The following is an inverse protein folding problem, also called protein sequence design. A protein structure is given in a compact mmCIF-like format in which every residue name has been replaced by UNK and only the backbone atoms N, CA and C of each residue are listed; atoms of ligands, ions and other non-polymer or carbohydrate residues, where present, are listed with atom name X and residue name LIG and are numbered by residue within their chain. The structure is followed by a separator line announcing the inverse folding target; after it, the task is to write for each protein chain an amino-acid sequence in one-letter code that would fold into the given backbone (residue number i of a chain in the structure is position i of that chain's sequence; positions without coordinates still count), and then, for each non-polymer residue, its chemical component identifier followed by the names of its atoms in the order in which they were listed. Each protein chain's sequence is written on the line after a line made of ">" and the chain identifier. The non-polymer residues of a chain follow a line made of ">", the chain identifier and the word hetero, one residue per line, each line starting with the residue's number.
data_IF_856043575024
#
_entry.id   IF_856043575024
#
_cell.length_a   1.000
_cell.length_b   1.000
_cell.length_c   1.000
_cell.angle_alpha   90.00
_cell.angle_beta   90.00
_cell.angle_gamma   90.00
#
_symmetry.space_group_name_H-M   'P 1'
#
loop_
_entity.id
_entity.type
_entity.pdbx_description
1 polymer ?
#
# COMPACT_ATOMS: atom_id res chain seq x y z
N UNK A 1 -21.34 2.49 -12.70
CA UNK A 1 -20.66 1.99 -13.62
C UNK A 1 -19.75 0.99 -12.75
N UNK A 2 -19.72 0.75 -11.56
CA UNK A 2 -19.14 -0.41 -10.96
C UNK A 2 -19.90 -1.88 -10.83
N UNK A 3 -20.89 -2.07 -11.34
CA UNK A 3 -21.72 -2.99 -11.58
C UNK A 3 -20.93 -3.83 -12.10
N UNK A 4 -20.74 -3.53 -13.64
CA UNK A 4 -20.24 -4.16 -14.68
C UNK A 4 -18.91 -5.02 -14.53
N UNK A 5 -18.23 -4.50 -14.05
CA UNK A 5 -16.51 -4.64 -13.51
C UNK A 5 -16.57 -5.92 -12.65
N UNK A 6 -17.55 -5.99 -11.37
CA UNK A 6 -17.72 -7.03 -10.82
C UNK A 6 -18.40 -8.15 -11.60
N UNK A 7 -19.42 -7.85 -12.47
CA UNK A 7 -20.34 -8.78 -13.42
C UNK A 7 -19.18 -9.70 -14.01
N UNK A 8 -17.97 -9.29 -14.93
CA UNK A 8 -16.88 -9.46 -15.52
C UNK A 8 -15.95 -10.43 -14.55
N UNK A 9 -15.62 -10.02 -13.84
CA UNK A 9 -14.89 -10.43 -12.54
C UNK A 9 -15.30 -11.65 -12.00
N UNK A 10 -16.96 -11.99 -11.62
CA UNK A 10 -17.77 -13.15 -11.28
C UNK A 10 -17.50 -14.08 -12.42
N UNK A 11 -18.21 -13.80 -13.82
CA UNK A 11 -18.01 -14.23 -15.52
C UNK A 11 -16.85 -14.84 -15.26
N UNK A 12 -15.93 -14.37 -15.31
CA UNK A 12 -14.61 -15.03 -15.48
C UNK A 12 -13.72 -15.94 -14.31
N UNK A 13 -14.51 -15.94 -13.03
CA UNK A 13 -13.88 -17.01 -12.36
C UNK A 13 -14.81 -18.32 -12.84
N UNK A 14 -16.30 -17.78 -12.53
CA UNK A 14 -16.72 -18.70 -12.71
C UNK A 14 -16.82 -19.90 -14.49
N UNK A 15 -16.47 -19.23 -15.25
CA UNK A 15 -16.29 -20.02 -16.56
C UNK A 15 -14.90 -20.68 -16.40
N UNK A 16 -13.81 -20.18 -15.54
CA UNK A 16 -12.87 -20.71 -15.42
C UNK A 16 -13.00 -21.72 -14.66
N UNK A 17 -14.00 -22.09 -13.25
CA UNK A 17 -14.60 -22.96 -12.24
C UNK A 17 -15.37 -24.01 -12.83
N UNK A 18 -16.08 -23.43 -13.60
CA UNK A 18 -16.82 -24.35 -14.85
C UNK A 18 -15.95 -25.20 -16.16
N UNK A 19 -14.84 -24.85 -16.06
CA UNK A 19 -13.79 -25.61 -17.45
C UNK A 19 -13.30 -26.80 -16.88
N UNK A 20 -12.89 -26.75 -15.45
CA UNK A 20 -12.31 -27.97 -15.11
C UNK A 20 -13.47 -28.61 -14.17
N UNK A 21 -14.54 -28.15 -13.42
CA UNK A 21 -15.36 -28.80 -12.71
C UNK A 21 -15.69 -30.24 -13.33
N UNK A 22 -16.24 -30.42 -15.10
CA UNK A 22 -16.45 -31.77 -15.66
C UNK A 22 -15.10 -32.60 -15.18
N UNK A 23 -13.95 -32.37 -15.48
CA UNK A 23 -12.97 -33.33 -15.21
C UNK A 23 -12.88 -33.71 -13.89
N UNK A 24 -13.24 -32.58 -13.05
CA UNK A 24 -12.56 -33.33 -11.65
C UNK A 24 -13.89 -34.16 -11.01
N UNK A 25 -15.26 -34.11 -11.72
CA UNK A 25 -16.22 -35.10 -11.46
C UNK A 25 -16.31 -35.96 -12.80
N UNK A 26 -15.72 -36.06 -13.49
CA UNK A 26 -15.41 -37.21 -14.27
C UNK A 26 -14.06 -38.31 -13.31
N UNK A 27 -13.29 -37.61 -12.83
CA UNK A 27 -11.89 -38.23 -12.56
C UNK A 27 -12.74 -38.98 -11.07
N UNK A 28 -13.47 -38.06 -10.04
CA UNK A 28 -14.74 -38.47 -9.46
C UNK A 28 -15.48 -40.11 -9.11
N UNK A 29 -16.35 -39.71 -10.42
CA UNK A 29 -17.11 -40.90 -11.17
C UNK A 29 -16.25 -42.12 -11.42
N UNK A 30 -14.93 -41.98 -12.44
CA UNK A 30 -14.29 -42.77 -12.55
C UNK A 30 -13.53 -43.47 -11.23
N UNK A 31 -13.20 -43.04 -9.92
CA UNK A 31 -12.88 -43.30 -9.28
C UNK A 31 -14.02 -44.14 -7.88
N UNK A 32 -15.01 -43.50 -8.26
CA UNK A 32 -16.22 -44.03 -7.71
C UNK A 32 -16.77 -45.63 -8.33
N UNK A 33 -16.84 -45.31 -9.80
CA UNK A 33 -16.94 -46.79 -10.33
C UNK A 33 -15.72 -48.04 -10.02
N UNK A 34 -14.41 -47.65 -9.83
CA UNK A 34 -13.31 -48.49 -10.12
C UNK A 34 -13.52 -49.23 -8.26
N UNK A 35 -13.99 -48.09 -7.57
CA UNK A 35 -14.29 -48.10 -5.71
C UNK A 35 -15.39 -49.44 -5.96
N UNK A 36 -16.64 -49.42 -6.26
CA UNK A 36 -17.75 -49.41 -6.68
C UNK A 36 -17.95 -51.00 -7.10
N UNK A 37 -16.73 -51.32 -8.45
CA UNK A 37 -16.29 -52.05 -8.93
C UNK A 37 -16.13 -53.10 -7.96
N UNK A 38 -16.83 -54.81 -8.43
CA UNK A 38 -16.56 -55.45 -7.09
C UNK A 38 -15.23 -56.19 -7.47
N UNK A 39 -13.99 -55.45 -6.91
CA UNK A 39 -12.88 -55.95 -7.38
C UNK A 39 -12.19 -57.16 -6.63
N UNK A 40 -11.37 -58.17 -6.57
CA UNK A 40 -10.88 -59.44 -5.66
C UNK A 40 -9.98 -58.76 -5.00
N UNK A 41 -9.69 -57.64 -4.51
CA UNK A 41 -8.27 -56.42 -4.11
C UNK A 41 -9.21 -56.86 -2.56
N UNK A 42 -8.32 -57.17 -2.13
CA UNK A 42 -9.08 -57.26 -0.20
C UNK A 42 -8.83 -55.84 -0.01
N UNK A 43 -10.39 -55.43 0.75
CA UNK A 43 -10.32 -53.81 1.14
C UNK A 43 -9.30 -53.36 1.96
N UNK A 44 -8.14 -54.33 3.09
CA UNK A 44 -7.77 -53.77 3.88
C UNK A 44 -6.52 -52.84 2.66
N UNK A 45 -5.97 -53.62 1.48
CA UNK A 45 -4.76 -52.59 0.64
C UNK A 45 -5.54 -51.53 0.54
N UNK A 46 -7.10 -51.31 -0.02
CA UNK A 46 -7.58 -49.98 0.05
C UNK A 46 -7.49 -48.84 0.64
N UNK A 47 -7.90 -49.77 2.24
CA UNK A 47 -7.87 -49.17 3.61
C UNK A 47 -5.84 -48.32 4.08
N UNK A 48 -4.92 -49.11 3.72
CA UNK A 48 -3.61 -48.69 3.78
C UNK A 48 -3.55 -47.74 2.50
N UNK A 49 -3.62 -48.11 1.08
CA UNK A 49 -3.28 -46.82 0.49
C UNK A 49 -4.16 -45.82 0.59
N UNK A 50 -5.35 -45.59 1.03
CA UNK A 50 -6.07 -44.11 1.54
C UNK A 50 -5.28 -43.53 2.34
N UNK A 51 -5.08 -44.61 3.69
CA UNK A 51 -4.35 -44.12 5.00
C UNK A 51 -2.60 -43.09 4.20
N UNK A 52 -2.11 -43.67 3.31
CA UNK A 52 -0.94 -42.99 2.61
C UNK A 52 -1.45 -42.18 2.21
N UNK A 53 -2.26 -41.80 1.05
CA UNK A 53 -2.46 -40.84 0.47
C UNK A 53 -2.90 -39.55 0.95
N UNK A 54 -3.85 -39.85 2.25
CA UNK A 54 -4.04 -38.82 2.85
C UNK A 54 -3.19 -37.43 3.50
N UNK A 55 -2.29 -37.99 4.01
CA UNK A 55 -0.81 -37.14 4.68
C UNK A 55 -0.56 -36.42 3.22
N UNK A 56 -0.30 -37.07 1.95
CA UNK A 56 0.15 -36.15 0.69
C UNK A 56 -1.04 -35.16 -0.01
N UNK A 57 -2.37 -35.57 0.41
CA UNK A 57 -3.40 -34.57 -0.07
C UNK A 57 -3.28 -33.33 1.01
N UNK A 58 -3.17 -33.55 2.23
CA UNK A 58 -3.56 -32.51 2.96
C UNK A 58 -1.80 -31.51 3.00
N UNK A 59 -1.33 -32.05 3.03
CA UNK A 59 0.40 -30.83 2.67
C UNK A 59 -0.23 -30.77 1.92
N UNK A 60 -0.48 -30.95 0.21
CA UNK A 60 -0.75 -30.41 -1.45
C UNK A 60 -1.71 -29.36 -0.99
N UNK A 61 -2.99 -29.58 -0.03
CA UNK A 61 -3.82 -28.71 -0.17
C UNK A 61 -3.52 -27.58 0.52
N UNK A 62 -2.58 -28.05 2.00
CA UNK A 62 -1.95 -26.28 2.76
C UNK A 62 -1.12 -25.56 1.56
N UNK A 63 -0.05 -26.47 1.30
CA UNK A 63 0.81 -25.55 0.10
C UNK A 63 0.13 -24.91 -0.88
N UNK A 64 -0.68 -25.59 -1.21
CA UNK A 64 -1.96 -24.60 -2.12
C UNK A 64 -2.60 -23.59 -1.96
N UNK A 65 -3.09 -23.74 -0.28
CA UNK A 65 -3.56 -22.80 0.62
C UNK A 65 -2.46 -21.50 0.70
N UNK A 66 -0.90 -22.23 1.05
CA UNK A 66 0.13 -20.79 1.26
C UNK A 66 0.04 -20.48 -0.38
N UNK A 67 -0.02 -20.49 -1.42
CA UNK A 67 0.43 -20.00 -2.63
C UNK A 67 -0.79 -19.11 -2.85
N UNK A 68 -1.81 -19.41 -2.15
CA UNK A 68 -3.29 -18.71 -2.93
C UNK A 68 -3.60 -17.94 -1.64
N UNK A 69 -3.06 -17.92 -0.54
CA UNK A 69 -2.93 -16.77 0.58
C UNK A 69 -2.13 -15.67 -0.08
N UNK A 70 -2.73 -14.57 -0.34
CA UNK A 70 -2.06 -13.36 -0.70
C UNK A 70 -1.57 -12.82 0.75
N UNK A 71 -0.09 -12.71 0.29
CA UNK A 71 1.14 -12.23 0.89
C UNK A 71 0.60 -11.30 1.78
N UNK A 72 0.71 -11.01 3.20
CA UNK A 72 -0.04 -10.03 3.76
C UNK A 72 0.51 -8.29 2.77
N UNK A 73 -0.03 -8.14 2.49
CA UNK A 73 0.73 -6.40 1.99
C UNK A 73 1.78 -6.07 3.38
N UNK A 74 2.99 -6.08 2.89
CA UNK A 74 4.10 -5.53 3.58
C UNK A 74 3.73 -4.23 4.13
N UNK A 75 3.51 -3.93 5.37
CA UNK A 75 2.76 -2.62 6.48
C UNK A 75 3.78 -1.53 5.61
N UNK A 76 2.79 -0.52 5.28
CA UNK A 76 3.06 0.28 3.90
C UNK A 76 4.48 1.23 5.02
N UNK A 77 5.32 1.12 4.38
CA UNK A 77 6.44 1.25 4.75
C UNK A 77 6.93 2.84 4.66
N UNK A 78 6.50 3.35 5.75
CA UNK A 78 5.87 4.85 6.42
C UNK A 78 7.64 5.84 5.76
N UNK A 79 8.84 4.94 5.87
CA UNK A 79 10.28 5.44 5.80
C UNK A 79 10.19 5.67 4.24
N UNK A 80 8.77 5.10 3.79
CA UNK A 80 9.08 5.69 2.19
C UNK A 80 8.82 7.11 2.18
N UNK A 81 7.85 7.78 2.96
CA UNK A 81 7.22 9.33 2.71
C UNK A 81 8.47 10.18 3.13
N UNK A 82 8.84 10.64 2.11
CA UNK A 82 10.43 11.00 2.08
C UNK A 82 10.28 13.02 1.43
N UNK A 83 8.96 12.97 1.04
CA UNK A 83 8.76 14.22 0.13
C UNK A 83 7.53 14.74 0.06
N UNK A 84 7.37 15.90 0.51
CA UNK A 84 5.64 16.73 0.57
C UNK A 84 5.79 18.08 -0.20
N UNK A 85 4.94 18.89 -0.11
CA UNK A 85 4.54 20.03 0.13
C UNK A 85 3.72 20.62 0.72
N UNK A 86 4.68 21.54 1.53
CA UNK A 86 4.27 22.16 2.38
C UNK A 86 4.44 23.80 2.57
N UNK A 87 3.20 24.56 2.93
CA UNK A 87 3.51 26.28 2.53
C UNK A 87 4.04 26.59 1.38
N UNK A 88 3.48 26.02 0.40
CA UNK A 88 4.00 26.62 -1.35
C UNK A 88 5.30 25.91 -1.66
N UNK A 89 6.05 25.73 -0.61
CA UNK A 89 7.31 24.78 -0.68
C UNK A 89 7.66 23.35 -0.30
N UNK A 90 8.31 22.83 -1.76
CA UNK A 90 8.46 21.11 -1.69
C UNK A 90 9.80 21.11 -0.57
N UNK A 91 9.02 19.91 0.22
CA UNK A 91 10.02 19.63 1.37
C UNK A 91 10.74 18.42 1.00
N UNK A 92 12.00 18.29 1.45
CA UNK A 92 12.55 16.86 1.31
C UNK A 92 13.32 17.21 2.84
N UNK A 93 13.21 15.39 3.21
CA UNK A 93 13.73 14.83 4.46
C UNK A 93 14.06 13.53 4.51
N UNK A 94 14.73 13.04 5.46
CA UNK A 94 15.10 11.54 5.57
C UNK A 94 14.73 11.05 6.79
N UNK A 95 14.40 10.25 6.99
CA UNK A 95 14.24 9.74 8.67
C UNK A 95 15.43 8.50 9.21
N UNK A 96 15.54 8.52 10.77
CA UNK A 96 16.48 8.00 11.15
C UNK A 96 15.95 6.59 11.62
N UNK A 97 16.54 5.16 11.94
CA UNK A 97 15.94 4.32 12.45
C UNK A 97 15.23 4.50 13.68
N UNK A 98 14.99 5.60 14.43
CA UNK A 98 13.78 5.45 15.39
C UNK A 98 12.53 6.31 14.69
N UNK A 99 12.87 6.62 13.65
CA UNK A 99 11.58 7.45 12.64
C UNK A 99 11.56 9.33 13.11
N UNK A 100 12.86 9.77 13.92
CA UNK A 100 13.20 11.56 13.88
C UNK A 100 13.40 11.92 12.51
N UNK A 101 12.94 12.98 12.63
CA UNK A 101 12.87 13.18 10.76
C UNK A 101 14.43 14.05 10.88
N UNK A 102 15.34 13.76 9.81
CA UNK A 102 16.69 14.73 10.02
C UNK A 102 16.77 14.69 8.58
N UNK A 103 18.05 15.79 8.24
CA UNK A 103 18.39 16.49 6.90
C UNK A 103 16.90 16.70 6.34
N UNK A 104 16.12 17.65 6.40
CA UNK A 104 14.49 18.86 6.15
C UNK A 104 15.33 19.66 5.22
N UNK A 105 14.98 19.76 4.45
CA UNK A 105 15.31 20.74 3.15
C UNK A 105 14.34 21.28 2.39
N UNK A 106 14.23 22.77 2.01
CA UNK A 106 13.40 22.96 0.97
C UNK A 106 13.51 23.02 -0.29
N UNK A 107 12.75 22.88 -1.59
CA UNK A 107 13.20 23.32 -2.73
C UNK A 107 12.10 23.87 -3.33
N UNK A 108 12.17 24.31 -4.84
CA UNK A 108 11.27 25.02 -5.25
C UNK A 108 10.25 24.21 -5.78
N UNK A 109 9.25 24.69 -5.92
CA UNK A 109 8.20 23.03 -6.52
C UNK A 109 8.38 23.24 -8.07
N UNK A 110 8.70 24.88 -8.65
CA UNK A 110 8.88 24.34 -10.37
C UNK A 110 10.11 23.98 -10.63
N UNK A 111 11.09 24.05 -10.34
CA UNK A 111 12.27 23.58 -10.98
C UNK A 111 13.23 23.01 -9.83
N UNK A 112 12.32 22.54 -8.83
CA UNK A 112 13.63 21.53 -7.77
C UNK A 112 14.85 21.89 -7.44
N UNK A 113 15.00 23.10 -7.32
CA UNK A 113 16.24 24.03 -7.01
C UNK A 113 16.37 24.05 -5.63
N UNK A 114 17.27 23.73 -5.02
CA UNK A 114 17.34 23.93 -3.34
C UNK A 114 17.07 25.40 -2.92
N UNK A 115 16.33 26.60 -2.05
CA UNK A 115 15.59 27.04 -1.37
C UNK A 115 16.33 27.62 0.34
N UNK A 116 16.91 28.55 0.24
CA UNK A 116 17.21 29.07 1.28
C UNK A 116 16.39 30.14 1.94
N UNK A 117 16.15 30.29 3.11
CA UNK A 117 15.15 31.57 3.48
C UNK A 117 16.35 32.48 3.64
N UNK A 118 15.41 33.94 2.77
CA UNK A 118 16.08 35.04 2.91
C UNK A 118 15.75 36.09 4.26
N UNK A 119 16.08 36.43 4.86
CA UNK A 119 15.68 37.62 5.31
C UNK A 119 15.46 38.60 5.29
N UNK A 120 14.02 39.14 5.21
CA UNK A 120 13.21 40.27 5.10
C UNK A 120 12.58 41.58 5.95
N UNK A 121 13.61 41.04 7.34
CA UNK A 121 13.54 41.75 8.36
C UNK A 121 13.55 42.75 8.37
N UNK A 122 13.95 43.86 7.46
CA UNK A 122 14.97 45.26 7.19
C UNK A 122 14.79 45.81 8.94
N UNK A 123 14.02 45.97 9.13
CA UNK A 123 13.59 46.81 10.42
C UNK A 123 12.64 46.72 11.19
N UNK A 124 11.78 45.37 11.51
CA UNK A 124 10.19 45.35 11.83
C UNK A 124 10.87 44.15 13.60
N UNK A 125 10.24 44.60 14.02
CA UNK A 125 10.40 43.49 15.44
C UNK A 125 9.99 42.46 15.51
N UNK A 126 9.32 41.61 14.07
CA UNK A 126 8.75 40.04 14.01
C UNK A 126 9.48 39.87 12.74
N UNK A 127 10.21 38.83 13.09
CA UNK A 127 10.90 38.20 11.80
C UNK A 127 10.60 37.82 10.68
N UNK A 128 10.85 38.35 9.95
CA UNK A 128 10.35 37.86 8.40
C UNK A 128 11.36 37.16 7.56
N UNK A 129 10.35 36.12 6.90
CA UNK A 129 11.69 35.43 6.11
C UNK A 129 10.16 34.91 4.54
N UNK A 130 11.75 35.16 3.65
CA UNK A 130 11.48 35.19 2.12
C UNK A 130 11.88 33.64 1.63
N UNK A 131 11.28 33.11 0.71
CA UNK A 131 11.89 32.50 0.28
C UNK A 131 11.52 32.64 -1.67
N UNK A 132 13.05 32.75 -2.06
CA UNK A 132 12.76 33.30 -3.54
C UNK A 132 13.87 32.12 -4.18
N UNK A 133 13.38 31.88 -5.58
CA UNK A 133 13.45 30.33 -6.32
C UNK A 133 14.63 31.36 -7.24
N UNK A 134 16.72 30.92 -7.03
CA UNK A 134 17.57 32.11 -7.67
C UNK A 134 17.63 31.25 -9.18
N UNK A 135 17.28 30.23 -9.29
CA UNK A 135 17.14 29.74 -10.87
C UNK A 135 15.67 29.60 -12.12
N UNK A 136 14.52 29.92 -11.13
CA UNK A 136 13.27 30.40 -11.47
C UNK A 136 12.62 31.74 -11.88
N UNK A 137 13.57 32.81 -10.55
CA UNK A 137 13.22 33.66 -10.10
C UNK A 137 11.44 34.12 -9.26
N UNK A 138 11.12 32.74 -8.55
CA UNK A 138 9.60 32.38 -8.25
C UNK A 138 9.33 33.04 -6.67
N UNK A 139 8.92 33.60 -6.61
CA UNK A 139 8.35 34.13 -5.16
C UNK A 139 8.04 32.97 -4.67
N UNK A 140 8.31 31.85 -3.60
CA UNK A 140 7.84 30.97 -3.42
C UNK A 140 6.95 31.29 -1.68
N UNK A 141 6.73 32.34 -1.12
CA UNK A 141 5.57 32.73 -0.10
C UNK A 141 6.93 33.18 0.65
N UNK A 142 6.32 34.27 1.75
CA UNK A 142 6.50 35.02 2.65
C UNK A 142 5.87 34.67 4.08
N UNK A 143 6.92 34.58 5.49
CA UNK A 143 6.51 33.98 6.32
C UNK A 143 6.53 35.52 7.19
N UNK A 144 5.28 35.18 8.20
CA UNK A 144 6.10 36.80 9.45
C UNK A 144 6.48 35.65 11.11
N UNK A 145 7.59 34.51 10.65
CA UNK A 145 8.15 34.20 11.65
C UNK A 145 9.18 33.64 11.41
N UNK A 146 10.43 33.30 12.46
CA UNK A 146 11.97 32.59 12.14
C UNK A 146 11.25 31.33 11.57
N UNK A 147 12.59 30.83 10.72
CA UNK A 147 12.88 29.80 9.96
C UNK A 147 12.31 28.60 10.47
N UNK A 148 13.25 28.49 12.04
CA UNK A 148 13.01 27.22 12.92
C UNK A 148 11.03 27.35 13.07
N UNK A 149 10.23 27.86 13.26
CA UNK A 149 9.34 28.18 13.53
C UNK A 149 8.16 27.26 12.34
N UNK A 150 8.70 27.65 11.04
CA UNK A 150 7.90 27.04 10.06
C UNK A 150 8.42 25.27 9.61
N UNK A 151 9.80 25.31 10.13
CA UNK A 151 10.24 24.17 10.31
C UNK A 151 9.78 22.98 10.92
N UNK A 152 9.53 23.84 12.64
CA UNK A 152 8.81 23.11 13.82
C UNK A 152 7.42 22.42 13.14
N UNK A 153 6.63 23.36 12.68
CA UNK A 153 5.55 23.24 12.14
C UNK A 153 5.48 22.25 11.24
N UNK A 154 5.71 22.43 10.01
CA UNK A 154 6.78 21.40 9.13
C UNK A 154 6.65 19.76 9.87
N UNK A 155 7.46 19.98 10.32
CA UNK A 155 8.03 18.60 11.06
C UNK A 155 6.84 17.92 11.82
N UNK A 156 6.21 19.03 12.52
CA UNK A 156 4.75 18.69 13.30
C UNK A 156 3.28 17.70 12.24
N UNK A 157 3.34 18.67 10.80
CA UNK A 157 2.39 18.20 9.91
C UNK A 157 2.89 16.85 8.91
N UNK A 158 4.15 16.89 9.20
CA UNK A 158 4.72 15.31 8.42
C UNK A 158 4.21 14.24 9.55
N UNK A 159 4.46 14.83 10.93
CA UNK A 159 4.18 13.41 12.25
C UNK A 159 2.48 13.11 12.05
N UNK A 160 2.13 14.40 11.85
CA UNK A 160 0.44 14.37 11.47
C UNK A 160 -0.26 13.17 10.83
N UNK A 161 0.69 13.42 9.21
CA UNK A 161 0.35 12.90 8.21
C UNK A 161 0.59 11.04 8.19
N UNK A 162 1.44 10.84 8.75
CA UNK A 162 2.36 9.84 9.38
C UNK A 162 1.34 9.00 10.25
N UNK A 163 0.94 9.79 11.34
CA UNK A 163 -0.16 8.92 12.53
C UNK A 163 -1.42 8.81 11.73
N UNK A 164 -1.91 9.99 10.63
CA UNK A 164 -3.51 9.46 10.36
C UNK A 164 -3.52 8.50 8.46
N UNK A 165 -2.20 8.40 8.60
CA UNK A 165 -1.89 7.20 6.94
C UNK A 165 -2.41 8.25 5.72
N UNK A 166 -2.75 9.80 5.62
CA UNK A 166 -2.25 10.83 4.68
C UNK A 166 -1.15 10.70 3.87
N UNK A 167 -0.38 9.85 4.01
CA UNK A 167 1.07 9.90 3.73
C UNK A 167 1.09 9.13 2.18
N UNK A 168 0.47 7.71 2.08
CA UNK A 168 0.02 7.55 1.09
C UNK A 168 -0.87 7.68 0.47
N UNK A 169 -0.64 7.79 -0.45
CA UNK A 169 -1.68 8.07 -1.58
C UNK A 169 -2.71 7.93 -1.71
N UNK A 170 -3.03 6.31 -1.34
CA UNK A 170 -4.00 5.68 -1.34
C UNK A 170 -5.25 6.06 -0.42
N UNK A 171 -4.92 7.23 0.81
CA UNK A 171 -6.40 7.01 1.63
C UNK A 171 -6.22 8.53 1.11
N UNK A 172 -5.92 9.24 0.14
CA UNK A 172 -6.30 10.10 -0.16
C UNK A 172 -8.17 10.30 -0.89
N UNK A 173 -8.38 9.10 -1.48
CA UNK A 173 -9.82 8.23 -1.76
C UNK A 173 -10.53 7.85 -0.67
N UNK A 174 -9.36 7.39 0.45
CA UNK A 174 -10.36 7.16 1.67
C UNK A 174 -11.02 8.17 2.42
N UNK A 175 -9.95 9.26 2.79
CA UNK A 175 -10.81 10.58 3.55
C UNK A 175 -12.20 11.80 3.05
N UNK A 176 -11.60 11.23 1.46
CA UNK A 176 -13.21 11.63 0.81
C UNK A 176 -14.21 11.21 0.84
N UNK A 177 -14.20 10.10 0.73
CA UNK A 177 -15.44 8.95 1.17
C UNK A 177 -15.89 8.83 2.21
N UNK A 178 -15.34 9.18 3.31
CA UNK A 178 -15.90 9.45 4.97
C UNK A 178 -16.19 11.08 5.16
N UNK A 179 -15.91 12.18 4.24
CA UNK A 179 -16.33 13.54 4.34
C UNK A 179 -17.83 13.62 4.00
N UNK A 180 -18.12 13.27 3.40
CA UNK A 180 -19.55 13.10 2.79
C UNK A 180 -20.62 12.70 3.34
N UNK A 181 -20.48 12.52 4.72
CA UNK A 181 -21.80 12.07 5.87
C UNK A 181 -21.80 13.55 6.65
N UNK A 182 -21.73 14.59 6.61
CA UNK A 182 -22.96 15.77 7.49
C UNK A 182 -23.45 16.58 6.45
#
# INVERSE_FOLDING_TARGET
>A
MWASVIAAGIGGLASYLAGWWPSIVQAVKEVWIFLGATSPISHWVVAALALLALPTFVVGVMLAWQLVRPTPASRPDWHGYTEDNFFGLRWRWRFFDDGNIWDIHTFCPHCDFQVFPQNASAWDAVDRIRFKCDSCHSELGQFQEAFEAVESKTKRFIQQKIRNGAWSGSDAEAVQANGQTQ
#
